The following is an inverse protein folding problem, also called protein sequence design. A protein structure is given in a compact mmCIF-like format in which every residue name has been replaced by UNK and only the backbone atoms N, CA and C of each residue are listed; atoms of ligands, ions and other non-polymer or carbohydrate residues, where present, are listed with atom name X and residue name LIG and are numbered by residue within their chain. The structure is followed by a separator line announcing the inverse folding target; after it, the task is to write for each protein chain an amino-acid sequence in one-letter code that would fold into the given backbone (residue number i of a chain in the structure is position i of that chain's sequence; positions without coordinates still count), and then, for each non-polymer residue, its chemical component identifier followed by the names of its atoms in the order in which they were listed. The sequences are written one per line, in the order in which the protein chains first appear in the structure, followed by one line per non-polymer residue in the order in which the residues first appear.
data_IF_122284396648
#
_entry.id   IF_122284396648
#
_cell.length_a   1.000
_cell.length_b   1.000
_cell.length_c   1.000
_cell.angle_alpha   90.00
_cell.angle_beta   90.00
_cell.angle_gamma   90.00
#
_symmetry.space_group_name_H-M   'P 1'
#
loop_
_entity.id
_entity.type
_entity.pdbx_description
1 polymer ?
#
# COMPACT_ATOMS: atom_id res chain seq x y z
N UNK A 1 -23.44 -23.90 0.89
CA UNK A 1 -24.04 -23.45 0.38
C UNK A 1 -23.67 -21.47 0.56
N UNK A 2 -22.94 -21.28 -0.32
CA UNK A 2 -22.53 -19.86 -0.37
C UNK A 2 -21.93 -19.61 -2.10
N UNK A 3 -22.05 -20.54 -2.87
CA UNK A 3 -21.62 -20.58 -3.94
C UNK A 3 -22.59 -19.63 -5.01
N UNK A 4 -24.00 -20.19 -4.27
CA UNK A 4 -25.41 -19.70 -4.59
C UNK A 4 -25.69 -17.97 -4.97
N UNK A 5 -25.57 -17.56 -3.56
CA UNK A 5 -25.88 -16.07 -3.76
C UNK A 5 -24.82 -15.27 -3.77
N UNK A 6 -23.66 -15.43 -4.41
CA UNK A 6 -22.66 -14.40 -5.62
C UNK A 6 -23.45 -14.68 -6.74
N UNK A 7 -24.30 -15.10 -7.14
CA UNK A 7 -24.62 -15.04 -8.86
C UNK A 7 -25.94 -14.55 -9.02
N UNK A 8 -26.91 -13.93 -8.15
CA UNK A 8 -28.47 -13.04 -8.40
C UNK A 8 -27.90 -11.42 -8.21
N UNK A 9 -26.81 -10.88 -8.52
CA UNK A 9 -26.61 -9.65 -8.64
C UNK A 9 -26.14 -9.74 -9.79
N UNK A 10 -25.99 -10.26 -10.75
CA UNK A 10 -25.25 -10.18 -12.27
C UNK A 10 -26.39 -9.07 -13.07
N UNK A 11 -26.39 -8.14 -13.15
CA UNK A 11 -26.62 -7.01 -14.15
C UNK A 11 -25.52 -6.88 -15.05
N UNK A 12 -25.57 -8.01 -16.48
CA UNK A 12 -25.02 -7.66 -17.95
C UNK A 12 -24.75 -6.56 -18.14
N UNK A 13 -24.36 -5.59 -18.40
CA UNK A 13 -24.54 -4.13 -19.03
C UNK A 13 -24.66 -4.93 -20.45
N UNK A 14 -25.49 -4.61 -21.47
CA UNK A 14 -25.36 -4.44 -22.90
C UNK A 14 -24.24 -4.13 -23.95
N UNK A 15 -23.50 -5.47 -24.01
CA UNK A 15 -22.37 -5.26 -24.70
C UNK A 15 -20.46 -5.46 -24.14
N UNK A 16 -20.67 -5.66 -22.97
CA UNK A 16 -19.72 -5.83 -22.02
C UNK A 16 -19.87 -7.45 -21.32
N UNK A 17 -18.59 -8.17 -21.60
CA UNK A 17 -18.94 -9.54 -20.73
C UNK A 17 -18.38 -9.29 -19.44
N UNK A 18 -18.79 -8.32 -18.79
CA UNK A 18 -18.77 -8.04 -17.47
C UNK A 18 -20.15 -8.67 -16.13
N UNK A 19 -19.14 -8.95 -15.05
CA UNK A 19 -20.47 -9.89 -13.90
C UNK A 19 -19.98 -8.52 -12.72
N UNK A 20 -20.64 -8.14 -12.04
CA UNK A 20 -20.61 -7.08 -10.73
C UNK A 20 -21.51 -7.88 -9.29
N UNK A 21 -20.34 -7.94 -8.66
CA UNK A 21 -20.74 -8.86 -7.10
C UNK A 21 -21.20 -7.85 -6.27
N UNK A 22 -22.57 -7.91 -5.87
CA UNK A 22 -22.42 -6.28 -5.07
C UNK A 22 -24.23 -6.31 -4.61
N UNK A 23 -24.34 -5.05 -3.64
CA UNK A 23 -25.85 -5.29 -3.17
C UNK A 23 -26.61 -4.19 -3.80
N UNK A 24 -27.74 -4.31 -3.79
CA UNK A 24 -28.70 -3.92 -4.58
C UNK A 24 -29.02 -2.22 -3.90
N UNK A 25 -29.39 -1.17 -4.77
CA UNK A 25 -29.68 0.35 -4.71
C UNK A 25 -28.79 1.51 -4.84
N UNK A 26 -28.43 2.77 -4.68
CA UNK A 26 -28.09 3.77 -5.30
C UNK A 26 -26.28 3.41 -4.72
N UNK A 27 -26.40 2.65 -3.96
CA UNK A 27 -24.98 2.67 -3.34
C UNK A 27 -23.72 1.59 -5.00
N UNK A 28 -24.78 0.36 -5.35
CA UNK A 28 -24.46 -0.24 -6.26
C UNK A 28 -24.14 0.49 -7.82
N UNK A 29 -24.75 1.70 -8.20
CA UNK A 29 -24.73 2.37 -9.42
C UNK A 29 -23.35 2.79 -8.90
N UNK A 30 -22.57 3.56 -8.28
CA UNK A 30 -21.44 3.97 -8.00
C UNK A 30 -20.29 3.15 -7.99
N UNK A 31 -20.31 1.88 -6.84
CA UNK A 31 -19.95 0.97 -6.73
C UNK A 31 -19.21 0.27 -8.49
N UNK A 32 -20.47 0.15 -8.85
CA UNK A 32 -20.26 -0.17 -10.31
C UNK A 32 -19.29 0.94 -11.31
N UNK A 33 -19.34 2.00 -11.07
CA UNK A 33 -18.59 3.46 -11.54
C UNK A 33 -16.80 3.31 -11.41
N UNK A 34 -16.74 2.78 -10.04
CA UNK A 34 -15.58 3.11 -9.10
C UNK A 34 -15.16 1.78 -10.02
N UNK A 35 -15.56 0.40 -9.49
CA UNK A 35 -15.18 -1.24 -10.02
C UNK A 35 -14.44 -1.09 -11.37
N UNK A 36 -15.24 -0.10 -12.43
CA UNK A 36 -14.67 -0.11 -13.79
C UNK A 36 -13.56 0.75 -13.93
N UNK A 37 -13.53 1.86 -13.09
CA UNK A 37 -12.86 3.09 -13.18
C UNK A 37 -11.13 2.41 -13.09
N UNK A 38 -11.48 1.86 -11.70
CA UNK A 38 -9.84 1.04 -11.15
C UNK A 38 -9.75 -0.21 -11.43
N UNK A 39 -10.63 -0.63 -12.40
CA UNK A 39 -10.31 -2.49 -12.84
C UNK A 39 -10.15 -3.33 -11.58
N UNK A 40 -11.35 -3.06 -10.64
CA UNK A 40 -11.31 -3.89 -9.65
C UNK A 40 -11.89 -5.27 -10.25
N UNK A 41 -10.95 -6.12 -10.50
CA UNK A 41 -11.08 -7.34 -11.19
C UNK A 41 -10.91 -8.35 -9.93
N UNK A 42 -11.79 -9.32 -9.54
CA UNK A 42 -12.22 -10.35 -8.56
C UNK A 42 -11.53 -11.69 -9.04
N UNK A 43 -12.06 -11.96 -9.98
CA UNK A 43 -11.83 -13.57 -10.54
C UNK A 43 -12.03 -12.75 -12.31
N UNK A 44 -11.88 -14.01 -13.43
CA UNK A 44 -11.78 -14.21 -14.59
C UNK A 44 -12.24 -15.70 -14.91
N UNK A 45 -13.98 -15.82 -15.32
CA UNK A 45 -14.61 -16.78 -15.57
C UNK A 45 -14.95 -17.29 -17.18
N UNK A 46 -14.65 -18.13 -17.85
CA UNK A 46 -15.07 -18.32 -19.05
C UNK A 46 -14.26 -17.08 -20.06
N UNK A 47 -13.62 -16.19 -19.50
CA UNK A 47 -13.42 -15.22 -20.55
C UNK A 47 -13.84 -13.76 -20.27
N UNK A 48 -15.42 -13.87 -19.04
CA UNK A 48 -16.00 -12.84 -18.58
C UNK A 48 -15.14 -11.81 -17.34
N UNK A 49 -15.00 -10.99 -16.91
CA UNK A 49 -13.99 -9.84 -16.30
C UNK A 49 -16.01 -10.05 -14.90
N UNK A 50 -15.38 -10.63 -13.78
CA UNK A 50 -15.95 -10.36 -12.36
C UNK A 50 -15.23 -9.04 -11.93
N UNK A 51 -16.24 -8.15 -11.43
CA UNK A 51 -15.90 -7.12 -10.89
C UNK A 51 -16.57 -6.62 -9.49
N UNK A 52 -15.97 -6.71 -8.34
CA UNK A 52 -16.08 -6.31 -6.93
C UNK A 52 -16.50 -4.46 -6.78
N UNK A 53 -18.00 -4.81 -6.61
CA UNK A 53 -18.54 -3.39 -6.42
C UNK A 53 -18.07 -2.53 -4.89
N UNK A 54 -17.38 -1.67 -5.60
CA UNK A 54 -16.29 -1.26 -4.62
C UNK A 54 -15.19 -1.70 -4.16
N UNK A 55 -14.59 -2.67 -4.75
CA UNK A 55 -13.40 -3.08 -4.76
C UNK A 55 -13.03 -3.41 -2.87
N UNK A 56 -13.59 -3.67 -2.50
CA UNK A 56 -13.75 -4.58 -1.04
C UNK A 56 -12.16 -5.74 -0.87
N UNK A 57 -12.21 -5.99 -1.78
CA UNK A 57 -11.55 -7.46 -2.17
C UNK A 57 -9.72 -6.85 -2.49
N UNK A 58 -9.80 -5.74 -3.17
CA UNK A 58 -8.28 -5.08 -3.38
C UNK A 58 -8.10 -4.12 -2.29
N UNK A 59 -8.60 -3.84 -1.73
CA UNK A 59 -8.48 -2.63 -0.60
C UNK A 59 -8.94 -3.36 0.93
N UNK A 60 -7.56 -4.25 1.60
CA UNK A 60 -7.85 -4.55 2.61
C UNK A 60 -7.22 -3.60 3.55
N UNK A 61 -8.20 -2.77 3.85
CA UNK A 61 -8.60 -1.63 5.09
C UNK A 61 -9.55 -1.76 5.81
N UNK A 62 -9.92 -1.01 6.54
CA UNK A 62 -10.88 -0.99 7.87
C UNK A 62 -12.26 0.21 7.21
N UNK A 63 -11.43 1.02 6.08
CA UNK A 63 -12.13 1.83 5.83
C UNK A 63 -11.72 2.04 3.86
N UNK A 64 -12.84 2.07 3.33
CA UNK A 64 -12.75 1.73 2.19
C UNK A 64 -13.10 3.71 1.33
N UNK A 65 -11.58 3.77 1.35
CA UNK A 65 -11.43 5.49 1.08
C UNK A 65 -12.02 5.65 -0.65
N UNK A 66 -11.55 4.61 -1.40
CA UNK A 66 -12.34 5.29 -2.90
C UNK A 66 -13.84 5.11 -3.02
N UNK A 67 -14.38 4.30 -2.63
CA UNK A 67 -15.59 4.46 -2.06
C UNK A 67 -16.44 5.83 -1.36
N UNK A 68 -15.61 5.62 -0.40
CA UNK A 68 -15.52 7.54 0.13
C UNK A 68 -15.36 8.85 -0.56
N UNK A 69 -14.23 8.50 -1.23
CA UNK A 69 -14.29 9.35 -2.14
C UNK A 69 -14.85 9.74 -3.41
N UNK A 70 -15.38 8.30 -4.27
CA UNK A 70 -16.09 8.80 -5.76
C UNK A 70 -17.46 8.90 -4.80
N UNK A 71 -18.04 8.25 -4.14
CA UNK A 71 -19.04 7.81 -4.14
C UNK A 71 -20.11 8.63 -3.01
N UNK A 72 -19.36 8.88 -1.99
CA UNK A 72 -20.20 9.95 -0.72
C UNK A 72 -19.76 11.49 -0.80
N UNK A 73 -18.82 11.68 -1.88
CA UNK A 73 -18.20 13.23 -1.65
C UNK A 73 -18.05 13.29 -3.15
N UNK A 74 -19.14 13.14 -3.88
CA UNK A 74 -18.98 13.18 -5.74
C UNK A 74 -18.85 15.07 -6.12
N UNK A 75 -19.47 15.87 -5.50
CA UNK A 75 -19.23 17.34 -5.44
C UNK A 75 -18.41 17.90 -4.97
N UNK A 76 -17.83 17.74 -3.89
CA UNK A 76 -16.88 17.99 -2.94
C UNK A 76 -14.86 16.98 -3.16
N UNK A 77 -14.80 16.52 -4.01
CA UNK A 77 -13.76 15.79 -4.17
C UNK A 77 -12.55 16.87 -3.91
N UNK A 78 -12.17 18.05 -4.25
CA UNK A 78 -11.35 18.64 -3.67
C UNK A 78 -11.23 18.97 -1.89
N UNK A 79 -12.13 18.21 -1.19
CA UNK A 79 -12.35 18.89 0.22
C UNK A 79 -11.89 16.85 0.89
N UNK A 80 -12.95 16.15 0.02
CA UNK A 80 -12.09 15.30 -0.05
C UNK A 80 -11.00 14.56 -0.30
N UNK A 81 -10.18 15.30 -0.99
CA UNK A 81 -8.70 14.85 -1.06
C UNK A 81 -8.21 15.44 -0.09
N UNK A 82 -8.40 16.78 0.45
CA UNK A 82 -7.09 16.98 1.43
C UNK A 82 -7.89 16.88 2.71
N UNK A 83 -9.01 16.38 2.99
CA UNK A 83 -8.95 15.78 4.37
C UNK A 83 -8.77 14.10 4.46
N UNK A 84 -8.42 13.10 3.22
CA UNK A 84 -7.10 12.39 3.21
C UNK A 84 -6.14 12.46 3.18
N UNK A 85 -5.38 13.58 2.70
CA UNK A 85 -3.72 14.16 3.00
C UNK A 85 -4.24 14.24 4.74
N UNK A 86 -4.99 15.35 5.03
CA UNK A 86 -4.88 15.58 6.50
C UNK A 86 -4.90 14.50 7.10
N UNK A 87 -5.88 13.19 7.28
CA UNK A 87 -6.33 11.82 7.99
C UNK A 87 -4.96 11.27 7.56
N UNK A 88 -3.81 11.11 6.39
CA UNK A 88 -2.88 10.48 6.65
C UNK A 88 -1.56 10.96 6.99
N UNK A 89 -1.60 12.38 7.14
CA UNK A 89 -0.92 12.95 8.17
C UNK A 89 -0.88 12.91 9.93
N UNK A 90 -2.00 12.81 9.62
CA UNK A 90 -2.27 12.72 11.30
C UNK A 90 -2.17 11.51 11.87
N UNK A 91 -2.35 10.42 10.99
CA UNK A 91 -2.10 8.41 11.27
C UNK A 91 -0.48 8.75 11.67
N UNK A 92 0.65 9.63 10.22
CA UNK A 92 1.62 9.70 10.59
C UNK A 92 2.54 10.46 11.61
N UNK A 93 2.21 11.39 11.86
CA UNK A 93 2.06 12.16 13.42
C UNK A 93 2.19 11.26 14.46
N UNK A 94 0.69 10.48 14.52
CA UNK A 94 0.53 9.74 15.63
C UNK A 94 1.74 8.00 15.89
N UNK A 95 2.15 7.81 14.66
CA UNK A 95 3.13 7.26 14.62
C UNK A 95 4.49 7.20 14.99
N UNK A 96 4.68 8.67 14.62
CA UNK A 96 6.08 9.55 14.80
C UNK A 96 6.45 9.29 15.78
N UNK A 97 5.17 10.04 16.96
CA UNK A 97 5.07 10.40 18.34
C UNK A 97 4.77 9.16 19.41
N UNK A 98 4.27 7.90 18.86
CA UNK A 98 4.31 6.61 19.39
C UNK A 98 5.62 6.52 19.63
N UNK A 99 6.57 5.70 18.10
CA UNK A 99 7.81 5.57 17.70
C UNK A 99 8.93 6.33 18.69
N UNK A 100 8.72 7.48 18.77
CA UNK A 100 10.16 8.37 19.42
C UNK A 100 9.67 8.16 21.19
N UNK A 101 8.26 8.12 21.96
CA UNK A 101 7.98 7.70 23.16
C UNK A 101 8.09 6.14 23.83
N UNK A 102 7.81 5.37 22.91
CA UNK A 102 7.56 4.10 23.43
C UNK A 102 9.09 3.16 22.78
N UNK A 103 9.18 3.26 21.13
CA UNK A 103 10.12 2.61 20.26
C UNK A 103 11.17 2.59 20.85
N UNK A 104 11.76 4.25 20.26
CA UNK A 104 13.04 4.44 20.78
C UNK A 104 13.65 3.89 22.37
N UNK A 105 12.83 3.81 23.31
CA UNK A 105 13.44 3.32 24.58
C UNK A 105 13.41 2.26 24.88
N UNK A 106 12.25 1.48 24.22
CA UNK A 106 12.87 -0.01 24.07
C UNK A 106 13.71 -0.60 23.27
N UNK A 107 14.22 0.02 22.00
CA UNK A 107 15.71 -0.23 21.46
C UNK A 107 16.96 -0.01 22.70
N UNK A 108 17.11 1.19 23.11
CA UNK A 108 18.01 1.05 23.88
C UNK A 108 18.07 0.27 25.00
N UNK A 109 17.23 -0.42 25.61
CA UNK A 109 17.33 -1.51 26.45
C UNK A 109 18.07 -2.65 25.65
N UNK A 110 16.98 -3.29 24.73
CA UNK A 110 17.50 -4.31 24.27
C UNK A 110 19.04 -4.20 23.40
N UNK A 111 19.34 -3.02 23.25
CA UNK A 111 20.96 -2.84 22.75
C UNK A 111 21.85 -3.14 24.16
N UNK A 112 21.19 -2.55 25.22
CA UNK A 112 22.15 -2.83 26.71
C UNK A 112 22.05 -4.18 26.81
N UNK A 113 20.70 -5.16 26.52
CA UNK A 113 20.97 -6.26 26.62
C UNK A 113 21.73 -7.36 25.84
N UNK A 114 21.32 -6.84 24.57
CA UNK A 114 22.47 -7.62 23.84
C UNK A 114 23.67 -7.10 23.50
N UNK A 115 23.96 -6.70 24.10
CA UNK A 115 24.99 -5.60 24.04
C UNK A 115 26.02 -5.31 22.88
N UNK A 116 24.55 -4.38 21.98
CA UNK A 116 25.14 -4.19 20.70
C UNK A 116 25.54 -2.93 20.62
N UNK A 117 25.83 -2.26 18.93
CA UNK A 117 25.94 -0.93 18.68
C UNK A 117 24.77 -0.32 18.76
N UNK A 118 24.26 1.03 18.68
CA UNK A 118 23.27 1.94 18.67
C UNK A 118 22.97 1.86 17.24
N UNK A 119 24.12 1.78 16.71
CA UNK A 119 23.87 1.90 14.60
C UNK A 119 23.44 0.77 14.29
N UNK A 120 23.72 -0.34 14.61
CA UNK A 120 23.42 -2.01 14.61
C UNK A 120 21.91 -1.93 14.40
N UNK A 121 21.66 -1.55 16.01
CA UNK A 121 20.18 -1.60 16.40
C UNK A 121 18.98 -0.33 15.65
N UNK A 122 19.66 0.98 15.07
CA UNK A 122 18.50 1.25 14.13
C UNK A 122 19.01 0.95 12.70
N UNK A 123 19.76 0.58 12.56
CA UNK A 123 20.03 -0.05 11.02
C UNK A 123 19.57 -1.27 10.50
N UNK A 124 18.67 -1.94 11.91
CA UNK A 124 18.32 -3.24 11.88
C UNK A 124 16.77 -3.17 12.44
N UNK A 125 16.30 -2.62 13.71
CA UNK A 125 15.15 -3.32 14.18
C UNK A 125 14.33 -1.98 14.40
N UNK A 126 14.80 -0.38 13.56
CA UNK A 126 13.79 0.49 13.33
C UNK A 126 13.58 0.14 12.34
N UNK A 127 14.41 -0.62 11.27
CA UNK A 127 14.15 -0.88 9.77
C UNK A 127 13.25 -1.78 10.09
N UNK A 128 13.35 -3.24 10.24
CA UNK A 128 12.21 -3.96 10.37
C UNK A 128 11.35 -3.56 10.89
N UNK A 129 11.10 -2.74 12.10
CA UNK A 129 9.72 -1.98 12.76
C UNK A 129 9.20 -1.14 11.24
N UNK A 130 9.37 -0.83 11.21
CA UNK A 130 8.88 0.07 9.54
C UNK A 130 8.39 -0.48 8.97
N UNK A 131 9.70 -1.95 8.29
CA UNK A 131 9.36 -2.28 6.89
C UNK A 131 8.41 -3.65 7.17
N UNK A 132 8.04 -4.16 8.03
CA UNK A 132 7.48 -5.44 8.66
C UNK A 132 6.03 -5.33 7.94
N UNK A 133 5.50 -4.12 8.58
CA UNK A 133 4.13 -4.08 8.11
C UNK A 133 3.35 -3.85 6.61
N UNK A 134 4.34 -3.13 5.95
CA UNK A 134 4.92 -3.13 4.36
C UNK A 134 4.94 -4.69 3.73
N UNK A 135 5.74 -5.21 4.34
CA UNK A 135 6.00 -6.53 4.16
C UNK A 135 4.40 -7.59 4.05
N UNK A 136 4.57 -7.31 5.30
CA UNK A 136 2.90 -8.08 5.52
C UNK A 136 1.74 -7.81 4.46
N UNK A 137 1.72 -6.66 4.16
CA UNK A 137 0.53 -6.04 3.21
C UNK A 137 0.83 -6.60 2.36
N UNK A 138 1.88 -6.61 1.70
CA UNK A 138 2.58 -7.11 0.26
C UNK A 138 2.29 -8.11 -0.31
N UNK A 139 2.32 -9.22 1.13
CA UNK A 139 1.96 -10.74 1.22
C UNK A 139 0.36 -10.93 1.05
N UNK A 140 0.22 -10.16 1.72
CA UNK A 140 -1.65 -10.41 1.90
C UNK A 140 -2.12 -10.03 0.97
N UNK A 141 -1.65 -8.85 -0.06
CA UNK A 141 -1.89 -8.20 -1.54
C UNK A 141 -1.47 -9.76 -2.40
N UNK A 142 -0.55 -10.26 -2.15
CA UNK A 142 -0.21 -11.49 -3.13
C UNK A 142 -0.58 -12.58 -2.98
N UNK A 143 -0.87 -13.21 -1.72
CA UNK A 143 -1.41 -14.15 -1.61
C UNK A 143 -3.34 -14.10 -1.93
N UNK A 144 -4.05 -12.95 -2.27
CA UNK A 144 -5.15 -12.58 -2.86
C UNK A 144 -5.13 -12.34 -4.03
N UNK A 145 -4.52 -13.11 -4.80
CA UNK A 145 -4.82 -13.16 -6.48
C UNK A 145 -4.00 -12.11 -6.85
N UNK A 146 -2.98 -10.92 -6.16
CA UNK A 146 -3.10 -9.73 -7.12
C UNK A 146 -0.98 -9.67 -6.36
N UNK A 147 -0.69 -10.33 -7.31
CA UNK A 147 0.58 -10.26 -7.25
C UNK A 147 1.33 -9.04 -7.55
N UNK A 148 0.65 -8.61 -8.65
CA UNK A 148 1.42 -7.64 -9.40
C UNK A 148 1.28 -6.26 -8.63
N UNK A 149 0.18 -6.31 -7.56
CA UNK A 149 -0.10 -5.08 -6.29
C UNK A 149 0.36 -4.93 -5.24
N UNK A 150 0.88 -6.47 -4.86
CA UNK A 150 1.75 -6.29 -3.76
C UNK A 150 3.25 -6.27 -3.93
N UNK A 151 3.70 -6.46 -4.73
CA UNK A 151 5.10 -6.00 -5.58
C UNK A 151 5.48 -4.63 -5.55
N UNK A 152 4.31 -4.52 -6.81
CA UNK A 152 4.69 -2.68 -6.81
C UNK A 152 4.33 -1.74 -5.58
N UNK A 153 3.78 -1.99 -4.77
CA UNK A 153 3.56 -1.44 -3.49
C UNK A 153 5.29 -1.47 -2.78
N UNK A 154 5.40 -2.70 -2.43
CA UNK A 154 7.20 -2.76 -1.86
C UNK A 154 8.24 -1.54 -3.31
N UNK A 155 8.24 -2.31 -4.14
CA UNK A 155 8.94 -1.15 -5.21
C UNK A 155 8.73 -0.01 -5.17
N UNK A 156 7.53 0.51 -4.94
CA UNK A 156 7.61 2.16 -4.69
C UNK A 156 7.72 2.84 -3.75
N UNK A 157 7.35 1.83 -2.66
CA UNK A 157 8.17 2.58 -1.07
C UNK A 157 9.52 2.59 -0.78
N UNK A 158 10.32 1.52 -1.54
CA UNK A 158 11.78 1.30 -1.88
C UNK A 158 12.16 2.89 -2.64
N UNK A 159 11.75 2.95 -3.53
CA UNK A 159 11.76 4.45 -4.47
C UNK A 159 11.24 5.09 -3.84
N UNK A 160 10.09 5.20 -3.21
CA UNK A 160 10.54 6.73 -2.51
C UNK A 160 10.89 7.47 -1.31
N UNK A 161 10.99 5.98 -0.65
CA UNK A 161 12.36 6.40 0.65
C UNK A 161 13.43 6.72 -0.13
N UNK A 162 13.81 6.20 -1.20
CA UNK A 162 15.48 6.51 -1.58
C UNK A 162 15.63 7.54 -2.53
N UNK A 163 14.35 7.90 -2.86
CA UNK A 163 14.22 9.22 -4.03
C UNK A 163 13.92 10.67 -3.00
N UNK A 164 12.79 10.43 -2.55
CA UNK A 164 12.43 11.73 -1.82
C UNK A 164 12.81 11.62 -0.76
N UNK A 165 12.75 10.74 0.43
CA UNK A 165 13.32 11.09 1.93
C UNK A 165 14.79 11.46 1.58
N UNK A 166 15.55 10.52 1.33
CA UNK A 166 16.96 10.53 1.31
C UNK A 166 17.25 11.81 0.42
N UNK A 167 16.29 12.54 -0.47
CA UNK A 167 16.80 13.81 -1.25
C UNK A 167 16.54 14.72 -0.23
N UNK A 168 14.92 14.78 0.66
CA UNK A 168 15.76 15.96 1.76
C UNK A 168 16.14 15.83 2.69
N UNK A 169 16.92 15.09 3.42
CA UNK A 169 17.44 14.41 4.41
C UNK A 169 18.86 14.94 3.68
N UNK A 170 19.33 15.12 2.63
CA UNK A 170 20.65 15.45 2.09
C UNK A 170 20.88 17.06 1.55
N UNK A 171 19.52 17.38 2.06
CA UNK A 171 19.35 18.87 1.72
C UNK A 171 19.15 19.72 3.11
N UNK A 172 18.68 19.01 4.25
CA UNK A 172 18.62 19.59 4.89
C UNK A 172 19.60 19.32 5.97
N UNK A 173 20.09 18.24 6.44
CA UNK A 173 21.21 18.01 6.98
C UNK A 173 22.49 17.50 6.26
N UNK A 174 23.53 18.67 7.49
CA UNK A 174 24.94 18.10 7.12
C UNK A 174 25.83 17.45 7.19
N UNK A 175 25.54 16.32 6.36
CA UNK A 175 25.93 14.55 6.67
C UNK A 175 27.13 14.35 5.51
N UNK A 176 28.37 14.54 6.12
CA UNK A 176 29.51 14.37 5.27
C UNK A 176 28.66 12.98 5.23
N UNK A 177 28.22 12.09 3.58
CA UNK A 177 28.20 11.06 3.57
C UNK A 177 29.77 10.50 3.11
N UNK A 178 29.88 9.60 3.06
CA UNK A 178 31.75 8.38 2.84
C UNK A 178 30.64 8.08 1.13
N UNK A 179 31.21 8.25 0.29
CA UNK A 179 31.42 7.79 -0.82
C UNK A 179 31.15 6.49 -1.43
N UNK A 180 32.47 5.85 -0.82
CA UNK A 180 32.44 3.95 -0.59
C UNK A 180 31.09 3.51 -0.34
N UNK A 181 30.93 3.57 0.69
CA UNK A 181 29.82 3.23 1.10
C UNK A 181 28.25 3.12 1.06
N UNK A 182 27.85 4.35 0.27
CA UNK A 182 26.91 5.21 -0.23
C UNK A 182 26.74 4.35 -1.64
N UNK A 183 27.85 4.36 -1.99
CA UNK A 183 27.91 4.11 -3.54
C UNK A 183 27.68 2.26 -3.57
N UNK A 184 28.05 1.37 -2.94
CA UNK A 184 27.80 0.33 -2.58
C UNK A 184 26.51 -0.41 -2.39
N UNK A 185 25.94 0.46 -1.04
CA UNK A 185 24.44 0.26 -1.09
C UNK A 185 23.31 0.50 -2.10
N UNK A 186 23.38 2.13 -2.80
CA UNK A 186 22.82 1.92 -4.19
C UNK A 186 22.97 1.54 -5.63
N UNK A 187 24.31 0.69 -5.60
CA UNK A 187 24.68 -0.07 -6.39
C UNK A 187 23.43 -1.66 -6.28
N UNK A 188 23.98 -2.21 -4.86
CA UNK A 188 22.95 -3.18 -4.67
C UNK A 188 21.12 -3.03 -4.79
N UNK A 189 20.96 -1.70 -4.36
CA UNK A 189 19.21 -0.97 -4.56
C UNK A 189 19.18 -1.72 -5.90
N UNK A 190 19.91 -0.91 -7.10
CA UNK A 190 19.56 -1.12 -8.46
C UNK A 190 19.80 -2.43 -8.93
N UNK A 191 21.08 -3.04 -8.57
CA UNK A 191 20.78 -4.45 -8.89
C UNK A 191 19.49 -5.26 -8.33
N UNK A 192 18.86 -5.25 -7.08
CA UNK A 192 17.92 -5.72 -6.27
C UNK A 192 16.74 -5.51 -7.19
N UNK A 193 16.32 -4.14 -7.46
CA UNK A 193 15.10 -3.69 -8.04
C UNK A 193 15.32 -4.23 -9.87
N UNK A 194 16.65 -4.67 -10.19
CA UNK A 194 16.56 -4.84 -11.81
C UNK A 194 16.32 -6.00 -11.91
N UNK A 195 17.11 -6.85 -10.93
CA UNK A 195 16.57 -8.03 -10.81
C UNK A 195 15.10 -8.64 -10.60
N UNK A 196 14.14 -7.89 -9.65
CA UNK A 196 13.08 -8.18 -9.43
C UNK A 196 12.05 -7.95 -10.96
N UNK A 197 12.59 -6.64 -11.55
CA UNK A 197 12.06 -6.17 -12.60
C UNK A 197 12.05 -7.58 -13.74
N UNK A 198 13.34 -7.76 -13.70
CA UNK A 198 13.45 -9.11 -15.10
C UNK A 198 12.83 -10.19 -15.00
N UNK A 199 12.50 -10.44 -13.60
CA UNK A 199 11.15 -11.71 -12.89
C UNK A 199 10.43 -11.17 -13.31
N UNK A 200 9.57 -10.35 -13.41
CA UNK A 200 8.14 -9.61 -13.44
C UNK A 200 7.84 -9.50 -14.95
N UNK A 201 8.97 -9.05 -15.82
CA UNK A 201 8.53 -9.06 -17.30
C UNK A 201 9.12 -10.27 -18.28
#
# INVERSE_FOLDING_TARGET
DKRNRQLEAAAVAPGIEAVFLGTEGEALTCGMEVAIKFDCIEDIVNGTKVYDTGCSSQVQGFVNYIMFHECTMKDLQWLSFIALVAWLLFLLYMLGDTADVYFCPTLDVIVLVLNLSPNIAGVTFLSFGNGAPDVFASIAATLSGNPNVGVSAILGAGVFITTIIVGVVSFVSEVELDRRPFLRDIGFFIASTGYLLYCFS
#
